data_IF_845774131001
#
_entry.id   IF_845774131001
#
_cell.length_a   1.000
_cell.length_b   1.000
_cell.length_c   1.000
_cell.angle_alpha   90.00
_cell.angle_beta   90.00
_cell.angle_gamma   90.00
#
_symmetry.space_group_name_H-M   'P 1'
#
loop_
_entity.id
_entity.type
_entity.pdbx_description
1 polymer ?
#
# COMPACT_ATOMS: atom_id res chain seq x y z
N UNK A 1 12.06 -8.62 12.36
CA UNK A 1 11.59 -7.42 11.83
C UNK A 1 12.95 -6.27 11.46
N UNK A 2 13.90 -5.83 10.86
CA UNK A 2 14.28 -4.96 10.64
C UNK A 2 13.87 -4.00 10.63
N UNK A 3 14.10 -2.89 11.66
CA UNK A 3 14.21 -1.49 11.13
C UNK A 3 15.11 -0.61 11.09
N UNK A 4 15.12 -0.05 9.88
CA UNK A 4 16.06 0.92 9.30
C UNK A 4 15.90 2.19 9.64
N UNK A 5 16.91 3.03 10.02
CA UNK A 5 16.65 4.52 9.91
C UNK A 5 17.18 5.13 8.87
N UNK A 6 16.63 6.08 8.37
CA UNK A 6 16.86 6.67 7.23
C UNK A 6 17.99 7.27 6.46
N UNK A 7 19.04 7.11 7.41
CA UNK A 7 20.66 7.19 7.49
C UNK A 7 21.18 5.77 6.85
N UNK A 8 20.80 4.74 6.90
CA UNK A 8 21.37 3.29 6.77
C UNK A 8 21.10 3.07 4.89
N UNK A 9 21.21 3.89 4.07
CA UNK A 9 21.61 3.31 2.68
C UNK A 9 22.89 2.53 2.84
N UNK A 10 23.32 2.45 3.28
CA UNK A 10 24.90 0.90 3.54
C UNK A 10 23.81 -0.26 3.70
N UNK A 11 23.09 -0.44 4.31
CA UNK A 11 22.33 -1.62 5.10
C UNK A 11 21.36 -1.55 4.04
N UNK A 12 20.55 -0.71 4.04
CA UNK A 12 19.49 -1.19 2.77
C UNK A 12 20.11 -2.10 1.43
N UNK A 13 21.34 -1.35 1.32
CA UNK A 13 21.95 -2.06 0.00
C UNK A 13 22.61 -3.33 0.28
N UNK A 14 23.30 -3.40 1.37
CA UNK A 14 23.27 -4.71 1.85
C UNK A 14 22.01 -5.67 1.50
N UNK A 15 21.19 -5.31 2.58
CA UNK A 15 19.97 -6.20 2.08
C UNK A 15 19.69 -6.63 0.79
N UNK A 16 19.24 -5.64 -0.39
CA UNK A 16 19.28 -5.34 -1.18
C UNK A 16 20.16 -6.98 -2.62
N UNK A 17 21.18 -7.20 -1.98
CA UNK A 17 22.46 -8.13 -2.02
C UNK A 17 21.88 -9.48 -1.66
N UNK A 18 21.51 -9.80 -0.30
CA UNK A 18 21.44 -10.85 0.07
C UNK A 18 20.16 -11.48 0.03
N UNK A 19 19.06 -10.24 -0.05
CA UNK A 19 17.68 -10.57 -0.25
C UNK A 19 17.00 -10.82 -1.73
N UNK A 20 15.93 -11.44 -2.12
CA UNK A 20 15.52 -11.16 -3.37
C UNK A 20 14.60 -9.90 -3.18
N UNK A 21 14.79 -9.11 -4.36
CA UNK A 21 13.62 -7.60 -4.40
C UNK A 21 12.83 -8.07 -4.96
N UNK A 22 11.62 -7.60 -4.02
CA UNK A 22 10.79 -7.36 -4.90
C UNK A 22 9.96 -6.23 -4.80
N UNK A 23 9.66 -5.46 -5.70
CA UNK A 23 9.12 -3.89 -5.93
C UNK A 23 7.23 -4.16 -5.89
N UNK A 24 6.85 -2.99 -5.53
CA UNK A 24 5.75 -3.09 -5.42
C UNK A 24 5.07 -1.52 -5.30
N UNK A 25 3.78 -1.36 -5.63
CA UNK A 25 2.82 0.17 -5.83
C UNK A 25 1.97 0.25 -4.78
N UNK A 26 1.92 1.13 -4.20
CA UNK A 26 0.53 1.04 -3.11
C UNK A 26 -0.08 2.55 -3.00
N UNK A 27 -1.03 3.21 -2.81
CA UNK A 27 -2.06 3.79 -2.57
C UNK A 27 -2.52 4.51 -1.56
N UNK A 28 -2.61 5.74 -0.72
CA UNK A 28 -3.22 6.63 0.19
C UNK A 28 -3.94 7.02 -0.49
N UNK A 29 -5.29 6.73 -0.63
CA UNK A 29 -6.13 7.40 -1.11
C UNK A 29 -7.22 8.12 -0.18
N UNK A 30 -7.71 8.96 -0.80
CA UNK A 30 -8.70 10.10 -0.16
C UNK A 30 -9.94 10.35 -0.90
N UNK A 31 -11.33 10.59 -0.55
CA UNK A 31 -12.18 11.20 -1.09
C UNK A 31 -12.37 12.17 -1.38
N UNK A 32 -13.47 12.75 -1.93
CA UNK A 32 -14.14 14.28 -2.10
C UNK A 32 -14.65 14.82 -0.31
N UNK A 33 -14.73 13.88 0.56
CA UNK A 33 -15.20 14.20 2.01
C UNK A 33 -14.07 14.16 2.70
N UNK A 34 -12.71 13.99 2.08
CA UNK A 34 -11.40 13.91 3.39
C UNK A 34 -11.43 12.30 3.59
N UNK A 35 -12.28 11.18 3.17
CA UNK A 35 -12.11 10.12 3.96
C UNK A 35 -11.29 8.90 3.13
N UNK A 36 -10.84 8.03 4.23
CA UNK A 36 -9.43 7.55 3.33
C UNK A 36 -9.78 5.84 3.35
N UNK A 37 -9.38 5.53 2.06
CA UNK A 37 -9.54 3.87 1.85
C UNK A 37 -8.57 3.21 2.72
N UNK A 38 -9.52 2.18 2.99
CA UNK A 38 -8.52 0.89 4.09
C UNK A 38 -9.01 -0.23 3.37
N UNK A 39 -8.59 -1.40 3.17
CA UNK A 39 -8.91 -2.71 2.94
C UNK A 39 -8.47 -3.62 4.23
N UNK A 40 -9.07 -4.39 4.41
CA UNK A 40 -9.43 -5.59 5.93
C UNK A 40 -8.95 -6.60 4.73
N UNK A 41 -7.94 -7.11 4.93
CA UNK A 41 -7.41 -8.48 5.08
C UNK A 41 -6.55 -9.26 6.00
N UNK A 42 -6.58 -10.74 6.24
CA UNK A 42 -6.13 -11.70 7.34
C UNK A 42 -6.38 -11.07 8.54
N UNK A 43 -7.26 -10.05 8.83
CA UNK A 43 -7.67 -10.04 10.13
C UNK A 43 -7.12 -8.75 10.57
N UNK A 44 -6.35 -7.72 9.45
CA UNK A 44 -6.17 -6.53 10.18
C UNK A 44 -6.48 -5.09 8.74
N UNK A 45 -6.30 -4.12 9.28
CA UNK A 45 -6.61 -3.21 8.41
C UNK A 45 -5.33 -2.82 7.43
N UNK A 46 -4.90 -2.39 6.17
CA UNK A 46 -4.12 -2.37 5.77
C UNK A 46 -4.75 -1.37 4.33
N UNK A 47 -3.61 -1.12 3.51
CA UNK A 47 -3.84 0.41 2.42
C UNK A 47 -3.51 -0.87 0.66
N UNK A 48 -4.32 -0.55 0.11
CA UNK A 48 -4.29 -1.21 -1.34
C UNK A 48 -2.54 -1.40 -2.44
N UNK A 49 -1.85 -2.33 -1.96
CA UNK A 49 -0.54 -2.43 -2.90
C UNK A 49 -0.50 -3.51 -3.58
N UNK A 50 0.46 -3.54 -4.54
CA UNK A 50 0.91 -4.98 -4.93
C UNK A 50 1.57 -4.77 -5.48
N UNK A 51 2.25 -5.92 -6.48
CA UNK A 51 3.62 -6.15 -6.98
C UNK A 51 3.72 -5.80 -8.53
N UNK A 52 4.98 -4.79 -8.49
CA UNK A 52 5.24 -4.35 -9.91
C UNK A 52 5.09 -5.39 -11.30
N UNK A 53 4.54 -5.29 -12.17
CA UNK A 53 4.14 -5.77 -13.20
C UNK A 53 5.34 -5.17 -14.16
N UNK A 54 5.84 -6.47 -15.63
CA UNK A 54 6.53 -5.81 -16.10
C UNK A 54 6.14 -4.77 -17.52
N UNK A 55 6.91 -4.07 -17.75
CA UNK A 55 6.21 -2.82 -18.19
C UNK A 55 5.66 -1.48 -17.80
N UNK A 56 5.36 -1.43 -16.76
CA UNK A 56 5.13 -0.32 -15.79
C UNK A 56 5.58 0.33 -14.84
N UNK A 57 5.35 1.68 -14.97
CA UNK A 57 6.15 2.58 -13.45
C UNK A 57 5.42 1.70 -12.54
N UNK A 58 6.02 2.31 -11.50
CA UNK A 58 5.56 2.56 -10.03
C UNK A 58 4.29 3.07 -10.00
N UNK A 59 4.20 4.43 -10.54
CA UNK A 59 3.15 5.02 -10.02
C UNK A 59 2.03 4.48 -10.91
N UNK A 60 2.09 3.83 -11.68
CA UNK A 60 0.93 2.77 -12.92
C UNK A 60 0.92 1.67 -12.01
N UNK A 61 1.51 1.06 -11.27
CA UNK A 61 1.66 -0.03 -10.30
C UNK A 61 0.41 0.54 -9.26
N UNK A 62 0.94 1.84 -9.04
CA UNK A 62 -0.10 1.61 -7.19
C UNK A 62 -1.70 2.07 -8.11
N UNK A 63 -1.79 2.66 -8.98
CA UNK A 63 -2.97 3.10 -9.54
C UNK A 63 -3.80 2.19 -9.89
N UNK A 64 -3.14 0.66 -10.61
CA UNK A 64 -3.59 -0.51 -10.88
C UNK A 64 -4.03 -1.16 -9.50
N UNK A 65 -3.17 -1.04 -8.65
CA UNK A 65 -3.29 -2.34 -7.72
C UNK A 65 -4.44 -1.70 -6.61
N UNK A 66 -4.50 -0.40 -6.58
CA UNK A 66 -5.55 0.35 -5.79
C UNK A 66 -6.72 0.28 -6.63
N UNK A 67 -6.92 0.24 -7.89
CA UNK A 67 -8.10 -0.37 -8.84
C UNK A 67 -8.70 -1.62 -8.49
N UNK A 68 -7.60 -3.11 -8.81
CA UNK A 68 -8.13 -4.14 -9.10
C UNK A 68 -8.49 -4.61 -7.37
N UNK A 69 -8.36 -3.94 -6.69
CA UNK A 69 -7.96 -4.52 -4.97
C UNK A 69 -9.48 -3.74 -4.51
N UNK A 70 -9.77 -2.84 -4.48
CA UNK A 70 -11.17 -1.92 -4.50
C UNK A 70 -12.28 -1.72 -4.98
N UNK A 71 -12.17 -2.46 -6.05
CA UNK A 71 -12.90 -2.40 -7.56
C UNK A 71 -13.41 -1.22 -7.66
N UNK A 72 -12.40 0.14 -7.72
CA UNK A 72 -12.44 1.34 -8.18
C UNK A 72 -12.19 1.57 -9.73
N UNK A 73 -12.94 2.55 -10.49
CA UNK A 73 -12.37 3.13 -11.76
C UNK A 73 -10.70 3.51 -11.56
N UNK A 74 -9.88 3.15 -12.56
CA UNK A 74 -8.75 3.75 -12.66
C UNK A 74 -8.80 5.41 -13.03
N UNK A 75 -9.47 5.49 -13.86
CA UNK A 75 -9.72 6.81 -14.80
C UNK A 75 -9.99 7.74 -13.71
N UNK A 76 -10.92 7.42 -12.49
CA UNK A 76 -10.82 8.34 -11.22
C UNK A 76 -10.37 8.12 -10.45
N UNK A 77 -8.72 7.93 -10.59
CA UNK A 77 -7.81 7.78 -8.93
C UNK A 77 -6.86 9.33 -10.05
N UNK A 78 -6.82 10.20 -9.26
CA UNK A 78 -6.12 11.09 -9.83
C UNK A 78 -4.78 11.07 -8.46
N UNK A 79 -3.32 10.71 -9.20
CA UNK A 79 -2.01 10.22 -8.11
C UNK A 79 -1.89 11.62 -8.01
N UNK A 80 -1.37 12.27 -6.90
CA UNK A 80 -0.86 13.85 -6.71
C UNK A 80 0.93 13.73 -6.24
N UNK A 81 1.44 12.35 -6.37
CA UNK A 81 2.51 12.04 -6.04
C UNK A 81 3.00 11.13 -4.94
N UNK A 82 4.35 10.84 -4.99
CA UNK A 82 5.47 10.10 -4.20
C UNK A 82 5.46 10.44 -2.37
N UNK A 83 4.92 9.36 -1.77
CA UNK A 83 4.99 9.65 0.01
C UNK A 83 5.87 8.75 0.29
N UNK A 84 6.09 7.83 0.72
CA UNK A 84 7.49 7.26 1.58
C UNK A 84 7.47 6.36 0.21
N UNK A 85 8.26 5.48 1.10
CA UNK A 85 8.97 3.99 0.67
C UNK A 85 8.78 3.12 1.88
N UNK A 86 8.58 1.82 2.09
CA UNK A 86 8.39 1.13 3.10
C UNK A 86 9.19 -0.20 2.81
N UNK A 87 9.57 -1.34 3.87
CA UNK A 87 10.05 -2.15 3.53
C UNK A 87 9.58 -3.64 4.25
N UNK A 88 9.83 -4.70 4.05
CA UNK A 88 9.04 -5.83 4.71
C UNK A 88 9.78 -6.97 3.94
N UNK A 89 10.06 -7.85 5.05
CA UNK A 89 10.77 -9.24 4.90
C UNK A 89 10.21 -10.03 5.07
N UNK A 90 10.59 -10.72 4.35
CA UNK A 90 9.01 -12.21 4.64
C UNK A 90 9.75 -13.19 3.58
N UNK A 91 9.01 -14.57 4.61
CA UNK A 91 9.32 -15.70 3.56
C UNK A 91 8.97 -15.73 2.24
N UNK A 92 9.72 -16.38 1.26
CA UNK A 92 9.54 -16.04 -0.40
C UNK A 92 10.48 -17.48 -0.95
N UNK A 93 9.99 -18.90 -1.40
CA UNK A 93 9.98 -19.48 -1.88
C UNK A 93 10.97 -20.25 -0.80
N UNK A 94 12.40 -20.94 -1.57
CA UNK A 94 13.52 -21.53 0.35
C UNK A 94 14.27 -20.28 0.70
N UNK A 95 14.17 -19.47 0.36
CA UNK A 95 14.77 -18.07 1.49
C UNK A 95 13.88 -17.39 1.79
N UNK A 96 14.12 -15.52 1.74
CA UNK A 96 13.36 -14.24 2.08
C UNK A 96 13.43 -13.48 1.05
N UNK A 97 12.33 -12.54 0.85
CA UNK A 97 12.34 -11.47 0.27
C UNK A 97 12.09 -10.35 0.56
N UNK A 98 12.94 -9.14 0.28
CA UNK A 98 12.56 -7.15 0.60
C UNK A 98 11.22 -6.96 -0.14
N UNK A 99 10.68 -6.84 0.29
CA UNK A 99 9.56 -6.06 -0.81
C UNK A 99 9.62 -4.75 -0.38
N UNK A 100 9.92 -4.24 -1.12
CA UNK A 100 10.28 -2.69 -1.61
C UNK A 100 8.80 -1.64 -1.86
N UNK A 101 7.86 -1.10 -1.31
CA UNK A 101 7.06 -0.47 -1.69
C UNK A 101 6.80 0.47 -1.69
N UNK A 102 6.11 1.12 -2.83
CA UNK A 102 6.56 3.28 -2.85
C UNK A 102 5.05 2.72 -3.31
N UNK A 103 5.00 4.01 -2.26
CA UNK A 103 3.10 5.06 -1.56
C UNK A 103 3.52 5.88 -1.88
N UNK A 104 1.92 6.22 -3.12
CA UNK A 104 1.31 7.95 -3.46
C UNK A 104 -0.03 8.13 -2.76
N UNK A 105 0.20 9.46 -2.61
CA UNK A 105 -0.77 10.23 -2.51
C UNK A 105 -1.90 9.90 -3.96
N UNK A 106 -3.44 9.56 -3.28
CA UNK A 106 -4.16 9.78 -4.61
C UNK A 106 -5.63 10.47 -3.54
N UNK A 107 -5.92 10.72 -4.99
CA UNK A 107 -7.52 11.47 -4.84
C UNK A 107 -8.64 10.51 -5.70
N UNK A 108 -9.61 10.03 -4.99
CA UNK A 108 -10.79 9.59 -5.68
C UNK A 108 -11.70 10.06 -5.87
N UNK A 109 -11.91 10.71 -7.55
CA UNK A 109 -12.75 11.52 -7.98
C UNK A 109 -13.93 11.08 -8.43
N UNK A 110 -14.00 9.84 -8.51
CA UNK A 110 -16.01 9.19 -8.51
C UNK A 110 -16.39 9.00 -8.10
N UNK A 111 -18.04 8.54 -8.08
CA UNK A 111 -18.93 8.15 -7.21
C UNK A 111 -18.77 6.64 -7.23
N UNK A 112 -17.91 5.72 -7.56
CA UNK A 112 -18.59 4.24 -8.01
C UNK A 112 -18.40 3.80 -6.55
N UNK A 113 -18.68 2.33 -5.95
CA UNK A 113 -19.51 1.92 -5.38
C UNK A 113 -17.59 0.71 -4.88
N UNK A 114 -17.48 0.98 -3.88
CA UNK A 114 -16.22 -0.61 -3.40
C UNK A 114 -16.58 -1.53 -3.73
N UNK A 115 -15.52 -2.62 -4.10
CA UNK A 115 -15.90 -3.67 -4.15
C UNK A 115 -14.14 -4.98 -3.97
N UNK A 116 -14.44 -5.61 -2.70
CA UNK A 116 -13.10 -6.25 -2.48
C UNK A 116 -12.77 -7.06 -3.31
N UNK A 117 -11.38 -7.36 -3.68
CA UNK A 117 -10.82 -8.41 -4.67
C UNK A 117 -10.92 -9.67 -3.95
N UNK A 118 -11.50 -10.26 -3.51
CA UNK A 118 -11.65 -11.87 -2.79
C UNK A 118 -10.47 -12.34 -3.00
N UNK A 119 -9.78 -12.69 -4.29
CA UNK A 119 -8.44 -13.70 -4.88
C UNK A 119 -7.62 -13.59 -4.05
N UNK A 120 -7.45 -11.72 -3.43
CA UNK A 120 -6.37 -11.37 -2.41
C UNK A 120 -6.77 -11.31 -1.28
N UNK A 121 -7.77 -11.66 -0.67
CA UNK A 121 -8.05 -12.39 0.76
C UNK A 121 -8.83 -10.92 0.86
N UNK A 122 -9.19 -10.46 0.49
CA UNK A 122 -9.60 -8.84 1.12
C UNK A 122 -11.34 -9.33 1.23
N UNK A 123 -11.77 -9.15 2.56
CA UNK A 123 -13.04 -9.41 3.16
C UNK A 123 -13.38 -8.09 3.20
N UNK A 124 -13.09 -7.14 3.10
CA UNK A 124 -13.43 -5.44 3.19
C UNK A 124 -12.75 -4.23 2.71
N UNK A 125 -13.34 -3.35 2.37
CA UNK A 125 -12.77 -2.14 1.52
C UNK A 125 -13.58 -1.24 2.36
N UNK A 126 -13.49 -0.17 2.90
CA UNK A 126 -14.09 0.93 3.40
C UNK A 126 -13.25 2.35 3.41
N UNK A 127 -14.17 3.42 3.06
CA UNK A 127 -13.86 4.69 3.51
C UNK A 127 -14.56 5.24 4.90
N UNK A 128 -12.72 5.33 5.66
CA UNK A 128 -13.12 6.11 6.74
C UNK A 128 -12.87 7.19 7.20
N UNK A 129 -13.85 7.66 8.08
CA UNK A 129 -13.71 9.23 8.20
C UNK A 129 -12.44 9.45 9.06
N UNK A 130 -12.12 10.90 8.71
CA UNK A 130 -10.55 11.11 9.51
C UNK A 130 -10.27 11.06 11.33
N UNK A 131 -11.97 11.17 12.11
CA UNK A 131 -12.15 10.56 13.26
C UNK A 131 -12.00 9.49 13.10
N UNK A 132 -12.23 8.28 12.73
CA UNK A 132 -12.40 7.16 13.04
C UNK A 132 -11.01 6.39 12.34
N UNK A 133 -10.10 7.10 11.91
CA UNK A 133 -8.34 6.73 11.53
C UNK A 133 -8.26 6.17 12.57
N UNK A 134 -7.85 6.90 14.04
CA UNK A 134 -7.23 6.44 15.26
C UNK A 134 -7.30 4.61 15.47
N UNK A 135 -8.65 4.73 15.65
CA UNK A 135 -9.08 3.53 16.10
C UNK A 135 -8.48 2.31 14.94
N UNK A 136 -8.85 2.63 13.48
CA UNK A 136 -8.39 1.48 12.62
C UNK A 136 -7.11 1.36 12.91
N UNK A 137 -5.79 2.37 13.24
CA UNK A 137 -4.41 2.27 13.15
C UNK A 137 -4.26 1.25 14.25
N UNK A 138 -5.15 1.27 15.16
CA UNK A 138 -5.04 0.19 16.65
C UNK A 138 -4.74 -1.66 15.92
N UNK A 139 -5.59 -1.26 14.86
CA UNK A 139 -5.31 -2.67 14.23
C UNK A 139 -4.83 -3.22 12.77
N UNK A 140 -3.88 -2.13 12.51
CA UNK A 140 -2.54 -2.01 11.43
C UNK A 140 -1.84 -2.77 11.54
N UNK A 141 -0.73 -2.85 10.50
CA UNK A 141 0.66 -2.92 10.29
C UNK A 141 1.56 -1.70 10.63
N UNK A 142 2.52 -1.84 11.30
CA UNK A 142 3.75 -0.53 11.56
C UNK A 142 3.83 0.04 10.42
N UNK A 143 4.60 -0.47 9.30
CA UNK A 143 4.29 0.60 7.87
C UNK A 143 3.29 0.89 8.02
N UNK A 144 2.00 0.84 7.96
CA UNK A 144 1.07 1.37 7.10
C UNK A 144 0.42 2.60 8.04
N UNK A 145 0.72 2.71 9.76
CA UNK A 145 0.63 3.49 10.30
C UNK A 145 1.17 4.71 9.98
N UNK A 146 3.10 4.18 9.59
CA UNK A 146 3.74 5.32 9.42
C UNK A 146 3.13 5.94 7.47
N UNK A 147 2.53 5.15 6.47
CA UNK A 147 1.88 5.47 5.57
C UNK A 147 1.09 6.65 5.86
N UNK A 148 0.25 6.01 6.47
CA UNK A 148 -1.16 7.47 7.01
C UNK A 148 -0.74 8.39 8.02
N UNK A 149 0.08 8.00 8.28
CA UNK A 149 0.71 9.58 9.26
C UNK A 149 2.13 10.45 8.50
N UNK A 150 2.02 9.76 7.30
CA UNK A 150 3.12 10.79 6.37
C UNK A 150 2.28 11.65 5.56
#
# INVERSE_FOLDING_TARGET
>A
LVILGASDDAALCLLKKVFTVIEAGGGRVTDKQGRMLFIFRSGRWDLPKGWLEKGETLAQCAVREVSEECGLNAADIVNEGKLITTYHIYPFKDSYALKVTHWFRMIYVGDGATKPQSEEDISEVRWIAPSEIDEVLENTYGNIRRVVES
#
